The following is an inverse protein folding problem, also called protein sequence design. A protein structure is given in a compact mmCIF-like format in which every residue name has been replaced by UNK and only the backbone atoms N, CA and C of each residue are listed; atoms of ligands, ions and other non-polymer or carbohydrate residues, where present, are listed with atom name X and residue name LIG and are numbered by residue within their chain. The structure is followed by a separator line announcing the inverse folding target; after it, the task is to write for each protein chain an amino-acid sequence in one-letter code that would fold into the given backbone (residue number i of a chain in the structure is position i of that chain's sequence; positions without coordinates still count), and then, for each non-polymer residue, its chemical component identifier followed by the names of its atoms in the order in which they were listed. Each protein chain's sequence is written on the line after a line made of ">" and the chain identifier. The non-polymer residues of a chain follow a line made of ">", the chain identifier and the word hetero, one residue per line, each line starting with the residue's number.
data_IF_288755749947
#
_entry.id   IF_288755749947
#
_cell.length_a   1.000
_cell.length_b   1.000
_cell.length_c   1.000
_cell.angle_alpha   90.00
_cell.angle_beta   90.00
_cell.angle_gamma   90.00
#
_symmetry.space_group_name_H-M   'P 1'
#
loop_
_entity.id
_entity.type
_entity.pdbx_description
1 polymer ?
#
# COMPACT_ATOMS: atom_id res chain seq x y z
N UNK A 1 -15.29 -9.61 -4.30
CA UNK A 1 -15.30 -9.39 -5.70
C UNK A 1 -14.52 -8.05 -5.55
N UNK A 2 -13.00 -7.82 -5.96
CA UNK A 2 -12.16 -6.82 -5.87
C UNK A 2 -12.73 -5.68 -7.40
N UNK A 3 -13.67 -4.34 -6.91
CA UNK A 3 -14.25 -4.34 -9.08
C UNK A 3 -12.77 -3.99 -9.41
N UNK A 4 -12.43 -4.81 -10.12
CA UNK A 4 -11.48 -4.09 -11.62
C UNK A 4 -12.02 -3.30 -12.50
N UNK A 5 -12.70 -2.19 -12.15
CA UNK A 5 -13.26 -1.57 -13.35
C UNK A 5 -12.37 -1.28 -14.47
N UNK A 6 -12.34 -1.95 -15.49
CA UNK A 6 -12.17 -1.41 -16.93
C UNK A 6 -12.94 -2.04 -17.88
N UNK A 7 -13.60 -0.81 -18.00
CA UNK A 7 -14.31 -1.10 -19.48
C UNK A 7 -13.75 -0.52 -20.59
N UNK A 8 -13.76 -2.00 -21.90
CA UNK A 8 -13.52 -2.05 -22.99
C UNK A 8 -14.57 -2.88 -23.99
N UNK A 9 -15.23 -2.06 -24.66
CA UNK A 9 -15.81 -2.51 -25.73
C UNK A 9 -15.22 -2.19 -27.06
N UNK A 10 -14.71 -4.08 -27.71
CA UNK A 10 -14.19 -3.82 -29.09
C UNK A 10 -14.46 -2.78 -30.02
N UNK A 11 -13.47 -2.67 -30.77
CA UNK A 11 -13.10 -1.76 -31.98
C UNK A 11 -12.54 -0.98 -32.68
N UNK A 12 -11.28 -0.68 -31.63
CA UNK A 12 -10.01 0.34 -31.98
C UNK A 12 -9.09 -0.18 -31.21
N UNK A 13 -8.42 -0.73 -32.02
CA UNK A 13 -6.93 -1.66 -32.06
C UNK A 13 -5.87 -0.65 -31.79
N UNK A 14 -5.99 1.19 -32.66
CA UNK A 14 -5.16 2.37 -32.56
C UNK A 14 -5.36 2.89 -31.27
N UNK A 15 -6.52 3.59 -30.58
CA UNK A 15 -6.86 3.84 -29.61
C UNK A 15 -6.06 2.99 -28.49
N UNK A 16 -5.96 1.67 -28.67
CA UNK A 16 -5.42 1.08 -27.17
C UNK A 16 -4.11 1.02 -27.17
N UNK A 17 -3.07 0.83 -27.90
CA UNK A 17 -2.15 2.02 -27.78
C UNK A 17 -1.76 3.09 -26.66
N UNK A 18 -2.92 4.13 -27.67
CA UNK A 18 -2.68 5.27 -26.60
C UNK A 18 -3.17 5.53 -25.24
N UNK A 19 -4.01 4.16 -25.00
CA UNK A 19 -5.05 4.06 -23.62
C UNK A 19 -4.24 3.25 -22.93
N UNK A 20 -3.45 2.10 -23.40
CA UNK A 20 -2.38 1.38 -22.71
C UNK A 20 -1.42 2.68 -21.96
N UNK A 21 -0.89 3.66 -22.75
CA UNK A 21 0.01 4.68 -22.31
C UNK A 21 -0.57 4.86 -21.12
N UNK A 22 -1.58 5.57 -21.31
CA UNK A 22 -2.64 5.86 -20.25
C UNK A 22 -3.39 5.63 -18.98
N UNK A 23 -3.19 4.39 -19.28
CA UNK A 23 -3.59 3.21 -18.40
C UNK A 23 -2.61 2.87 -17.35
N UNK A 24 -1.54 3.08 -17.55
CA UNK A 24 0.18 3.02 -17.04
C UNK A 24 -0.05 4.15 -15.94
N UNK A 25 -0.91 5.14 -16.14
CA UNK A 25 -0.94 6.03 -15.05
C UNK A 25 -2.20 6.33 -14.60
N UNK A 26 -3.31 4.51 -14.62
CA UNK A 26 -4.71 4.39 -14.24
C UNK A 26 -5.10 3.17 -13.50
N UNK A 27 -3.73 2.09 -13.13
CA UNK A 27 -3.84 1.08 -12.89
C UNK A 27 -3.15 1.07 -11.14
N UNK A 28 -2.70 2.54 -10.81
CA UNK A 28 -1.95 2.71 -9.71
C UNK A 28 -2.83 2.37 -8.73
N UNK A 29 -3.89 2.79 -8.39
CA UNK A 29 -5.05 2.28 -7.49
C UNK A 29 -5.63 1.27 -7.09
N UNK A 30 -5.73 0.96 -6.50
CA UNK A 30 -6.30 -0.55 -5.68
C UNK A 30 -7.20 -0.14 -4.87
N UNK A 31 -8.73 -0.30 -4.79
CA UNK A 31 -9.80 0.04 -3.17
C UNK A 31 -10.81 -1.27 -3.34
N UNK A 32 -10.78 -1.87 -2.07
CA UNK A 32 -11.58 -2.98 -1.45
C UNK A 32 -11.28 -4.39 -2.34
N UNK A 33 -11.29 -5.47 -1.91
CA UNK A 33 -10.88 -6.62 -1.91
C UNK A 33 -10.31 -7.75 -0.88
N UNK A 34 -10.26 -8.75 -1.46
CA UNK A 34 -9.24 -9.93 -0.88
C UNK A 34 -7.66 -9.62 -1.42
N UNK A 35 -7.86 -9.73 -2.85
CA UNK A 35 -6.72 -9.72 -3.47
C UNK A 35 -6.60 -8.53 -4.09
N UNK A 36 -5.41 -7.88 -3.97
CA UNK A 36 -4.40 -6.78 -4.48
C UNK A 36 -3.31 -6.48 -4.94
N UNK A 37 -2.41 -7.70 -5.39
CA UNK A 37 -1.47 -8.26 -5.73
C UNK A 37 -0.60 -7.80 -7.05
N UNK A 38 -1.76 -7.06 -7.68
CA UNK A 38 -1.71 -6.16 -8.78
C UNK A 38 -1.11 -4.92 -8.43
N UNK A 39 -1.80 -4.25 -7.25
CA UNK A 39 -1.42 -2.89 -6.91
C UNK A 39 -0.27 -2.79 -6.63
N UNK A 40 0.60 -1.66 -7.36
CA UNK A 40 1.81 -1.01 -7.02
C UNK A 40 2.09 0.27 -6.57
N UNK A 41 1.13 1.15 -6.84
CA UNK A 41 1.05 2.52 -6.42
C UNK A 41 0.44 2.52 -4.52
N UNK A 42 -1.04 2.62 -4.47
CA UNK A 42 -1.82 2.56 -3.63
C UNK A 42 -2.88 1.68 -3.30
N UNK A 43 -2.68 1.14 -2.13
CA UNK A 43 -3.69 0.18 -1.97
C UNK A 43 -4.46 0.26 -0.85
N UNK A 44 -6.12 0.64 -1.21
CA UNK A 44 -7.02 1.29 0.13
C UNK A 44 -7.96 -0.04 0.69
N UNK A 45 -8.02 -0.35 1.80
CA UNK A 45 -9.24 -1.39 2.50
C UNK A 45 -8.95 -2.90 1.94
N UNK A 46 -7.97 -3.27 1.70
CA UNK A 46 -7.57 -4.45 0.85
C UNK A 46 -6.89 -5.40 1.59
N UNK A 47 -7.12 -6.99 2.05
CA UNK A 47 -6.47 -7.73 2.22
C UNK A 47 -5.07 -8.19 2.37
N UNK A 48 -4.92 -8.11 0.57
CA UNK A 48 -3.58 -8.22 0.17
C UNK A 48 -2.76 -7.48 -0.96
N UNK A 49 -1.76 -6.57 -0.33
CA UNK A 49 -1.51 -5.44 -1.08
C UNK A 49 0.36 -5.65 -1.04
N UNK A 50 0.81 -6.72 -1.15
CA UNK A 50 2.16 -7.04 -1.41
C UNK A 50 3.40 -5.98 -2.44
N UNK A 51 2.90 -5.72 -3.39
CA UNK A 51 3.69 -4.69 -4.04
C UNK A 51 3.37 -3.13 -4.49
N UNK A 52 2.29 -2.92 -3.24
CA UNK A 52 2.05 -1.30 -3.21
C UNK A 52 3.25 -0.81 -2.49
N UNK A 53 3.16 0.60 -3.29
CA UNK A 53 4.09 1.55 -2.09
C UNK A 53 3.29 2.51 -1.19
N UNK A 54 2.48 2.13 -0.91
CA UNK A 54 1.44 2.95 -0.01
C UNK A 54 0.26 2.37 0.21
N UNK A 55 0.09 2.13 1.67
CA UNK A 55 -1.19 1.08 1.87
C UNK A 55 -2.04 2.03 2.83
N UNK A 56 -3.27 2.08 2.82
CA UNK A 56 -4.40 2.31 3.98
C UNK A 56 -5.44 1.50 4.17
N UNK A 57 -5.66 1.50 5.23
CA UNK A 57 -6.68 0.39 5.85
C UNK A 57 -6.52 -0.93 5.29
N UNK A 58 -5.16 -1.30 5.14
CA UNK A 58 -5.03 -2.76 4.68
C UNK A 58 -4.05 -3.60 4.88
N UNK A 59 -3.79 -4.77 4.50
CA UNK A 59 -3.30 -6.29 5.37
C UNK A 59 -2.40 -6.51 4.19
N UNK A 60 -0.87 -7.59 4.53
CA UNK A 60 -0.06 -7.88 4.00
C UNK A 60 1.36 -6.77 2.97
N UNK A 61 1.04 -5.85 3.87
CA UNK A 61 1.67 -4.29 3.08
C UNK A 61 3.45 -4.28 3.08
N UNK A 62 3.80 -5.53 2.57
CA UNK A 62 5.40 -5.93 2.81
C UNK A 62 6.15 -4.95 2.29
N UNK A 63 6.01 -4.54 1.29
CA UNK A 63 6.79 -3.34 0.26
C UNK A 63 6.31 -1.71 -0.13
N UNK A 64 5.06 -1.95 1.27
CA UNK A 64 4.88 -0.56 1.23
C UNK A 64 5.99 0.50 1.95
N UNK A 65 6.27 1.66 1.53
CA UNK A 65 6.76 3.01 2.01
C UNK A 65 6.05 3.85 3.07
N UNK A 66 4.46 3.86 2.95
CA UNK A 66 4.11 4.59 3.81
C UNK A 66 3.04 3.95 3.70
N UNK A 67 2.48 3.27 5.53
CA UNK A 67 1.35 2.62 6.38
C UNK A 67 0.37 3.73 6.78
N UNK A 68 -0.86 3.56 6.87
CA UNK A 68 -1.73 4.04 7.81
C UNK A 68 -2.72 3.09 8.04
N UNK A 69 -3.24 2.63 9.42
CA UNK A 69 -3.90 2.10 9.42
C UNK A 69 -3.94 0.17 8.99
N UNK A 70 -2.45 -0.18 8.68
CA UNK A 70 -2.49 -1.47 8.17
C UNK A 70 -1.50 -2.18 8.71
N UNK A 71 -1.47 -3.24 7.65
CA UNK A 71 -0.27 -4.96 9.04
C UNK A 71 0.55 -5.15 8.34
N UNK A 72 1.77 -5.88 8.39
CA UNK A 72 2.46 -6.29 7.49
C UNK A 72 3.57 -5.06 7.18
N UNK A 73 3.92 -3.98 7.67
CA UNK A 73 4.44 -2.95 7.30
C UNK A 73 5.69 -2.81 7.40
N UNK A 74 6.59 -4.08 6.90
CA UNK A 74 8.10 -4.36 7.15
C UNK A 74 8.83 -3.49 6.71
N UNK A 75 8.82 -2.62 5.67
CA UNK A 75 9.90 -1.99 4.59
C UNK A 75 9.02 -0.71 4.48
N UNK A 76 7.83 0.00 5.55
CA UNK A 76 7.60 1.46 5.49
C UNK A 76 8.81 2.54 6.24
N UNK A 77 8.65 3.79 5.78
CA UNK A 77 9.55 4.39 6.21
C UNK A 77 9.26 5.13 7.05
N UNK A 78 7.08 5.09 6.62
CA UNK A 78 6.65 6.14 7.97
C UNK A 78 5.53 4.83 8.29
N UNK A 79 5.15 5.23 9.45
CA UNK A 79 3.81 4.46 9.40
C UNK A 79 3.02 5.13 11.02
N UNK A 80 1.69 4.76 10.63
CA UNK A 80 0.58 5.78 11.60
C UNK A 80 -0.82 4.52 11.67
N UNK A 81 -0.76 4.28 13.35
CA UNK A 81 -1.66 3.82 13.31
C UNK A 81 -1.45 2.01 12.76
N UNK A 82 -0.15 2.00 13.02
CA UNK A 82 0.43 0.46 11.64
C UNK A 82 1.02 -0.38 12.89
N UNK A 83 1.18 -1.77 11.80
CA UNK A 83 2.03 -2.73 12.53
C UNK A 83 3.20 -3.14 11.88
N UNK A 84 4.00 -4.18 12.73
CA UNK A 84 5.34 -4.47 11.91
C UNK A 84 6.02 -3.65 11.36
N UNK A 85 6.39 -2.49 11.88
CA UNK A 85 7.02 -1.23 11.09
C UNK A 85 8.04 -1.49 11.07
N UNK A 86 8.91 -2.11 10.63
CA UNK A 86 10.51 -2.59 11.31
C UNK A 86 11.25 -1.79 11.09
N UNK A 87 11.38 -1.21 9.79
CA UNK A 87 12.21 -0.56 8.85
C UNK A 87 11.36 1.16 9.23
N UNK A 88 10.21 1.28 10.11
CA UNK A 88 9.89 2.98 9.87
C UNK A 88 10.61 4.16 10.56
N UNK A 89 10.95 4.94 10.02
CA UNK A 89 11.87 5.96 10.47
C UNK A 89 10.84 6.56 11.80
N UNK A 90 9.87 6.78 11.32
CA UNK A 90 8.46 7.74 11.87
C UNK A 90 7.66 6.59 12.05
N UNK A 91 7.32 6.47 13.15
CA UNK A 91 6.29 5.93 14.05
C UNK A 91 4.94 6.53 14.75
N UNK A 92 4.00 6.63 14.04
CA UNK A 92 3.13 7.13 15.25
C UNK A 92 1.86 5.98 15.59
N UNK A 93 1.58 5.88 16.79
CA UNK A 93 0.15 4.87 17.79
C UNK A 93 0.78 3.43 16.76
N UNK A 94 2.22 2.96 16.10
CA UNK A 94 2.33 2.10 15.61
C UNK A 94 3.08 1.13 16.53
N UNK A 95 3.07 -0.73 16.20
CA UNK A 95 3.98 -1.15 16.80
C UNK A 95 5.30 -2.02 15.87
N UNK A 96 6.10 -2.59 16.95
CA UNK A 96 7.47 -3.15 16.14
C UNK A 96 8.08 -2.18 14.95
N UNK A 97 8.73 -1.05 15.95
CA UNK A 97 9.21 0.01 15.32
C UNK A 97 10.76 0.13 15.80
N UNK A 98 11.35 -0.85 15.73
CA UNK A 98 12.77 -1.01 15.97
C UNK A 98 13.95 -0.07 15.38
N UNK A 99 13.62 1.02 14.06
CA UNK A 99 14.52 1.16 13.52
C UNK A 99 14.23 2.93 13.71
N UNK A 100 13.09 3.45 14.35
CA UNK A 100 12.31 4.62 14.63
C UNK A 100 13.27 5.40 15.13
N UNK A 101 13.45 6.53 14.31
CA UNK A 101 14.21 8.22 15.17
C UNK A 101 12.95 8.69 15.52
N UNK A 102 11.83 8.96 15.35
CA UNK A 102 10.80 9.73 15.79
C UNK A 102 9.48 8.18 16.17
N UNK A 103 9.36 8.19 17.36
CA UNK A 103 8.34 7.31 18.08
C UNK A 103 7.41 8.15 18.84
N UNK A 104 5.69 8.23 18.64
CA UNK A 104 4.82 8.79 19.33
C UNK A 104 4.32 7.59 19.62
N UNK A 105 3.41 7.75 20.89
CA UNK A 105 2.48 6.63 21.49
C UNK A 105 3.08 5.18 20.52
N UNK A 106 4.27 4.59 20.62
CA UNK A 106 4.29 3.15 19.65
C UNK A 106 5.34 2.40 20.01
N UNK A 107 5.33 1.18 19.85
CA UNK A 107 6.18 0.25 20.53
C UNK A 107 7.40 -0.31 19.61
N UNK A 108 8.19 -0.79 20.42
CA UNK A 108 9.43 -1.48 19.80
C UNK A 108 10.16 -0.18 19.24
N UNK A 109 10.37 0.80 19.67
CA UNK A 109 11.49 1.93 19.23
C UNK A 109 12.62 1.62 19.85
N UNK A 110 13.52 2.00 19.23
CA UNK A 110 15.39 1.82 19.94
C UNK A 110 15.11 3.12 21.33
N UNK A 111 15.55 3.16 22.04
CA UNK A 111 15.45 3.58 23.42
C UNK A 111 14.66 3.76 23.82
N UNK A 112 13.23 3.15 23.97
CA UNK A 112 11.64 3.73 24.50
C UNK A 112 11.85 2.51 25.62
#
# INVERSE_FOLDING_TARGET
>A
MAFKTCGFSKKWLVIAVIVMCLCTECYCRCTGGADCTSCTQACTSCRNCPNAKTCTNSQHCVRARTCTGSTDCNRAMTCTNSKDCFEAKTCTDSTNCYKATTCTNSTGCPGH
#
